data_IF_144512239395
#
_entry.id   IF_144512239395
#
_cell.length_a   1.000
_cell.length_b   1.000
_cell.length_c   1.000
_cell.angle_alpha   90.00
_cell.angle_beta   90.00
_cell.angle_gamma   90.00
#
_symmetry.space_group_name_H-M   'P 1'
#
loop_
_entity.id
_entity.type
_entity.pdbx_description
1 polymer ?
#
# COMPACT_ATOMS: atom_id res chain seq x y z
N UNK A 1 30.03 35.57 -28.75
CA UNK A 1 28.33 35.97 -27.96
C UNK A 1 28.03 34.57 -27.44
N UNK A 2 27.70 34.29 -26.42
CA UNK A 2 27.41 33.21 -25.23
C UNK A 2 27.02 31.72 -25.87
N UNK A 3 27.47 31.07 -24.74
CA UNK A 3 27.49 29.63 -24.23
C UNK A 3 25.96 29.28 -24.23
N UNK A 4 26.08 27.65 -24.41
CA UNK A 4 25.84 27.03 -22.87
C UNK A 4 25.49 25.67 -23.83
N UNK A 5 26.42 24.61 -23.05
CA UNK A 5 26.49 22.88 -22.34
C UNK A 5 25.43 23.08 -21.88
N UNK A 6 24.16 22.01 -22.22
CA UNK A 6 23.85 21.36 -21.58
C UNK A 6 24.20 19.51 -21.52
N UNK A 7 24.81 19.16 -20.36
CA UNK A 7 24.77 17.72 -20.30
C UNK A 7 23.71 17.22 -19.33
N UNK A 8 22.65 16.64 -19.67
CA UNK A 8 21.44 15.82 -19.62
C UNK A 8 22.50 14.43 -19.18
N UNK A 9 22.35 14.16 -18.07
CA UNK A 9 22.96 12.45 -17.59
C UNK A 9 21.47 11.70 -17.69
N UNK A 10 21.35 11.54 -19.13
CA UNK A 10 20.22 10.53 -19.17
C UNK A 10 20.60 9.06 -18.28
N UNK A 11 19.11 8.55 -17.58
CA UNK A 11 19.07 7.22 -16.65
C UNK A 11 19.51 6.37 -17.67
N UNK A 12 20.80 5.60 -17.09
CA UNK A 12 20.56 3.75 -18.09
C UNK A 12 19.75 3.17 -17.75
N UNK A 13 18.61 3.10 -18.82
CA UNK A 13 17.45 2.32 -19.22
C UNK A 13 18.33 0.50 -18.93
N UNK A 14 17.90 -0.24 -18.29
CA UNK A 14 18.27 -1.92 -18.31
C UNK A 14 17.48 -2.36 -19.24
N UNK A 15 17.50 -2.87 -20.27
CA UNK A 15 16.68 -3.66 -21.60
C UNK A 15 16.15 -4.80 -19.88
N UNK A 16 15.11 -4.79 -20.44
CA UNK A 16 14.18 -5.72 -19.65
C UNK A 16 14.02 -7.02 -20.98
N UNK A 17 14.04 -7.95 -20.59
CA UNK A 17 14.35 -9.35 -21.26
C UNK A 17 12.50 -10.13 -21.65
N UNK A 18 11.60 -9.40 -21.25
CA UNK A 18 10.73 -10.00 -21.78
C UNK A 18 9.89 -11.06 -20.97
N UNK A 19 10.80 -11.44 -19.75
CA UNK A 19 9.78 -12.70 -18.67
C UNK A 19 9.00 -12.06 -17.81
N UNK A 20 7.89 -13.03 -17.37
CA UNK A 20 6.87 -12.66 -16.80
C UNK A 20 7.02 -11.63 -15.40
N UNK A 21 6.43 -10.74 -15.04
CA UNK A 21 6.73 -9.77 -13.92
C UNK A 21 6.82 -10.34 -12.67
N UNK A 22 6.42 -11.82 -12.26
CA UNK A 22 6.27 -12.33 -10.82
C UNK A 22 6.96 -13.51 -10.17
N UNK A 23 7.91 -13.57 -10.77
CA UNK A 23 9.12 -14.53 -11.13
C UNK A 23 10.47 -13.81 -10.13
N UNK A 24 10.66 -12.79 -9.63
CA UNK A 24 11.86 -12.16 -9.68
C UNK A 24 11.86 -11.56 -8.01
N UNK A 25 11.74 -12.72 -6.97
CA UNK A 25 11.88 -11.71 -5.41
C UNK A 25 13.14 -11.37 -5.29
N UNK A 26 12.88 -10.18 -4.60
CA UNK A 26 14.38 -9.18 -4.56
C UNK A 26 15.02 -9.68 -3.43
N UNK A 27 16.11 -9.62 -2.93
CA UNK A 27 17.17 -10.33 -1.98
C UNK A 27 17.59 -9.47 -1.46
N UNK A 28 18.15 -9.29 0.04
CA UNK A 28 19.18 -8.29 0.39
C UNK A 28 20.35 -8.49 0.35
N UNK A 29 20.31 -7.10 -0.47
CA UNK A 29 21.67 -6.65 -1.02
C UNK A 29 21.27 -6.31 -2.69
N UNK A 30 19.93 -6.30 -3.36
CA UNK A 30 19.32 -5.89 -4.74
C UNK A 30 19.15 -4.86 -4.44
N UNK A 31 19.49 -3.41 -5.57
CA UNK A 31 19.08 -2.49 -5.23
C UNK A 31 17.70 -2.29 -5.39
N UNK A 32 16.99 -1.65 -4.01
CA UNK A 32 15.83 -1.45 -4.40
C UNK A 32 14.88 -0.36 -4.80
N UNK A 33 13.80 -0.84 -5.72
CA UNK A 33 13.49 -0.42 -7.02
C UNK A 33 12.66 0.62 -6.05
N UNK A 34 12.79 1.80 -7.24
CA UNK A 34 11.66 3.21 -6.53
C UNK A 34 10.61 2.87 -6.35
N UNK A 35 10.09 2.67 -5.59
CA UNK A 35 8.39 2.81 -4.05
C UNK A 35 7.83 4.11 -4.24
N UNK A 36 8.57 5.06 -4.89
CA UNK A 36 7.69 6.25 -4.63
C UNK A 36 7.05 6.85 -5.85
N UNK A 37 5.64 6.98 -5.58
CA UNK A 37 4.83 7.60 -6.68
C UNK A 37 4.00 8.43 -5.58
N UNK A 38 4.13 9.36 -6.18
CA UNK A 38 3.57 10.37 -5.65
C UNK A 38 2.35 11.42 -6.04
N UNK A 39 1.23 11.31 -5.12
CA UNK A 39 0.71 11.53 -5.78
C UNK A 39 -0.11 13.36 -6.96
N UNK A 40 -0.89 13.81 -7.10
CA UNK A 40 -0.73 14.93 -7.89
C UNK A 40 -1.71 15.82 -6.65
N UNK A 41 -1.48 16.46 -5.90
CA UNK A 41 -2.23 17.07 -5.13
C UNK A 41 -2.93 16.10 -4.26
N UNK A 42 -2.82 15.48 -3.98
CA UNK A 42 -2.85 14.24 -2.58
C UNK A 42 -3.93 13.18 -3.85
N UNK A 43 -3.80 12.99 -4.60
CA UNK A 43 -4.47 11.99 -5.95
C UNK A 43 -3.45 11.26 -6.89
N UNK A 44 -4.01 10.32 -6.83
CA UNK A 44 -3.00 9.36 -7.89
C UNK A 44 -3.65 8.96 -9.16
N UNK A 45 -2.57 9.54 -10.02
CA UNK A 45 -2.94 9.37 -11.24
C UNK A 45 -4.04 8.19 -11.93
N UNK A 46 -5.12 8.43 -12.95
CA UNK A 46 -5.91 6.94 -13.19
C UNK A 46 -5.27 5.92 -13.18
N UNK A 47 -4.29 5.84 -13.98
CA UNK A 47 -3.25 4.79 -14.32
C UNK A 47 -2.43 4.25 -13.49
N UNK A 48 -2.24 4.58 -12.39
CA UNK A 48 -1.59 4.32 -11.25
C UNK A 48 -2.34 3.20 -10.36
N UNK A 49 -1.86 2.07 -10.61
CA UNK A 49 -1.96 0.89 -9.63
C UNK A 49 -2.27 1.33 -8.56
N UNK A 50 -3.23 0.86 -7.33
CA UNK A 50 -2.95 1.51 -5.83
C UNK A 50 -3.53 -0.02 -5.24
N UNK A 51 -3.28 -0.09 -3.77
CA UNK A 51 -3.81 -1.42 -2.91
C UNK A 51 -4.62 -1.01 -1.51
N UNK A 52 -5.19 -1.35 -1.17
CA UNK A 52 -5.75 -1.74 0.57
C UNK A 52 -5.35 -2.57 1.26
N UNK A 53 -4.25 -2.45 2.24
CA UNK A 53 -3.38 -3.35 3.07
C UNK A 53 -3.11 -4.57 1.99
N UNK A 54 -2.64 -4.59 1.06
CA UNK A 54 -2.38 -5.21 0.71
C UNK A 54 -3.61 -5.76 -1.09
N UNK A 55 -2.71 -7.15 -1.67
CA UNK A 55 -3.76 -7.33 -2.67
C UNK A 55 -4.87 -7.53 -2.56
N UNK A 56 -5.58 -7.68 -3.96
CA UNK A 56 -5.43 -7.14 -5.43
C UNK A 56 -5.08 -5.69 -5.23
N UNK A 57 -4.51 -5.63 -6.42
CA UNK A 57 -4.32 -4.08 -6.59
C UNK A 57 -5.24 -3.52 -7.94
N UNK A 58 -5.45 -2.41 -7.89
CA UNK A 58 -6.56 -2.23 -8.81
C UNK A 58 -6.17 -0.26 -9.38
N UNK A 59 -6.60 0.20 -10.88
CA UNK A 59 -6.10 1.27 -11.02
C UNK A 59 -7.20 2.63 -9.90
N UNK A 60 -6.45 3.49 -9.43
CA UNK A 60 -6.90 4.88 -9.19
C UNK A 60 -7.50 5.35 -9.46
N UNK A 61 -8.25 4.93 -11.03
CA UNK A 61 -9.55 5.48 -11.58
C UNK A 61 -10.54 4.63 -11.23
N UNK A 62 -10.57 3.31 -10.17
CA UNK A 62 -11.52 2.65 -10.20
C UNK A 62 -12.23 2.91 -8.64
N UNK A 63 -11.09 3.94 -7.80
CA UNK A 63 -11.77 4.92 -6.77
C UNK A 63 -12.90 5.94 -7.39
N UNK A 64 -12.71 6.05 -8.09
CA UNK A 64 -13.91 8.12 -8.50
C UNK A 64 -15.47 6.97 -8.75
N UNK A 65 -15.89 5.90 -9.20
CA UNK A 65 -16.50 5.67 -9.93
C UNK A 65 -17.05 3.83 -9.00
N UNK A 66 -17.24 3.67 -7.79
CA UNK A 66 -17.69 2.43 -7.29
C UNK A 66 -18.98 1.91 -7.78
N UNK A 67 -19.65 0.76 -8.34
CA UNK A 67 -20.91 0.20 -8.36
C UNK A 67 -20.71 -0.69 -7.28
N UNK A 68 -22.45 -0.46 -7.34
CA UNK A 68 -23.19 -1.21 -5.92
C UNK A 68 -23.30 -3.01 -7.17
N UNK A 69 -22.66 -3.54 -6.13
CA UNK A 69 -22.80 -4.97 -5.88
C UNK A 69 -23.89 -5.90 -6.77
N UNK A 70 -24.85 -5.26 -6.36
CA UNK A 70 -26.29 -5.54 -6.66
C UNK A 70 -26.83 -5.11 -8.21
N UNK A 71 -25.90 -4.11 -8.34
CA UNK A 71 -26.18 -3.41 -9.80
C UNK A 71 -25.28 -4.22 -10.98
N UNK A 72 -24.18 -5.10 -10.20
CA UNK A 72 -23.06 -5.62 -11.09
C UNK A 72 -23.83 -6.72 -11.54
N UNK A 73 -22.99 -7.35 -13.09
CA UNK A 73 -22.53 -8.61 -13.64
C UNK A 73 -21.60 -8.89 -12.56
N UNK A 74 -21.55 -10.11 -11.94
CA UNK A 74 -20.43 -10.78 -11.44
C UNK A 74 -20.56 -11.87 -11.96
N UNK A 75 -19.45 -12.39 -12.40
CA UNK A 75 -18.75 -14.16 -13.09
C UNK A 75 -19.10 -15.43 -12.19
N UNK A 76 -19.81 -16.01 -12.50
CA UNK A 76 -20.40 -17.25 -12.43
C UNK A 76 -19.44 -17.89 -11.16
N UNK A 77 -19.92 -18.43 -10.01
CA UNK A 77 -19.14 -18.29 -8.73
C UNK A 77 -18.52 -17.68 -7.83
N UNK A 78 -18.35 -16.06 -8.51
CA UNK A 78 -17.64 -14.94 -7.95
C UNK A 78 -17.70 -14.85 -6.25
N UNK A 79 -19.39 -14.71 -6.66
CA UNK A 79 -19.57 -14.64 -4.74
C UNK A 79 -19.89 -16.06 -3.72
N UNK A 80 -18.89 -17.29 -3.98
CA UNK A 80 -19.35 -18.17 -3.38
C UNK A 80 -18.33 -18.11 -2.24
N UNK A 81 -17.32 -17.70 -2.92
CA UNK A 81 -16.06 -17.24 -1.15
C UNK A 81 -16.90 -16.46 0.11
N UNK A 82 -17.65 -15.49 -0.25
CA UNK A 82 -18.45 -14.40 0.52
C UNK A 82 -19.69 -15.25 0.82
N UNK A 83 -20.17 -15.67 -0.06
CA UNK A 83 -21.80 -16.82 0.64
C UNK A 83 -21.13 -18.10 1.99
N UNK A 84 -20.28 -18.01 1.40
CA UNK A 84 -19.65 -19.19 2.40
C UNK A 84 -19.02 -18.40 3.73
N UNK A 85 -18.30 -17.59 3.34
CA UNK A 85 -17.91 -17.19 4.66
C UNK A 85 -18.80 -16.16 5.88
N UNK A 86 -19.97 -15.69 5.25
CA UNK A 86 -21.11 -15.11 5.77
C UNK A 86 -21.97 -16.14 6.28
N UNK A 87 -22.26 -17.38 5.58
CA UNK A 87 -22.52 -18.64 6.34
C UNK A 87 -22.02 -19.23 7.89
N UNK A 88 -20.83 -18.67 7.31
CA UNK A 88 -19.83 -19.16 8.84
C UNK A 88 -20.16 -18.71 9.94
N UNK A 89 -20.26 -18.94 11.25
CA UNK A 89 -20.29 -18.45 12.59
C UNK A 89 -19.39 -17.02 12.39
N UNK A 90 -18.39 -16.85 11.96
CA UNK A 90 -17.57 -15.90 11.68
C UNK A 90 -18.35 -14.38 11.11
N UNK A 91 -18.91 -15.12 10.32
CA UNK A 91 -19.58 -13.78 8.84
C UNK A 91 -20.74 -13.82 9.74
N UNK A 92 -21.65 -14.13 10.62
CA UNK A 92 -22.33 -13.74 11.04
C UNK A 92 -22.51 -12.07 11.96
N UNK A 93 -21.23 -11.48 12.00
CA UNK A 93 -21.11 -9.96 12.52
C UNK A 93 -20.91 -9.35 10.91
N UNK A 94 -20.86 -9.89 10.29
CA UNK A 94 -20.57 -8.90 8.86
C UNK A 94 -21.31 -8.67 8.09
N UNK A 95 -21.09 -7.53 7.52
CA UNK A 95 -22.17 -6.62 6.58
C UNK A 95 -22.99 -7.76 5.99
N UNK A 96 -24.18 -8.07 5.83
CA UNK A 96 -25.08 -9.13 5.47
C UNK A 96 -25.63 -8.27 3.99
N UNK A 97 -25.50 -7.58 3.55
CA UNK A 97 -25.87 -7.25 2.05
C UNK A 97 -24.69 -5.56 2.18
N UNK A 98 -25.51 -4.94 0.85
CA UNK A 98 -24.68 -3.47 0.04
C UNK A 98 -23.64 -3.29 0.32
N UNK A 99 -22.51 -3.78 -0.98
CA UNK A 99 -21.51 -4.19 -1.25
C UNK A 99 -21.80 -3.14 -2.33
N UNK A 100 -19.94 -2.52 -2.59
CA UNK A 100 -19.35 -1.87 -3.55
C UNK A 100 -18.42 -3.03 -4.46
N UNK A 101 -18.09 -2.57 -5.51
CA UNK A 101 -17.02 -3.33 -6.12
C UNK A 101 -16.19 -2.33 -6.97
N UNK A 102 -15.01 -2.01 -7.40
CA UNK A 102 -13.62 -1.65 -7.56
C UNK A 102 -13.06 -2.41 -8.63
N UNK A 103 -13.01 -3.73 -8.40
CA UNK A 103 -12.41 -4.78 -9.41
C UNK A 103 -13.60 -5.45 -9.34
N UNK A 104 -13.95 -6.05 -10.72
CA UNK A 104 -15.33 -6.87 -11.21
C UNK A 104 -14.44 -7.71 -12.42
N UNK A 105 -13.78 -8.70 -12.48
CA UNK A 105 -13.21 -9.20 -13.70
C UNK A 105 -13.81 -10.93 -13.76
N UNK A 106 -13.37 -11.55 -14.89
CA UNK A 106 -13.53 -12.77 -14.76
C UNK A 106 -12.90 -13.82 -13.85
N UNK A 107 -11.66 -13.01 -13.55
CA UNK A 107 -10.84 -13.88 -12.71
C UNK A 107 -10.70 -13.29 -10.97
N UNK A 108 -10.98 -11.97 -10.98
CA UNK A 108 -10.60 -11.07 -9.26
C UNK A 108 -12.02 -10.42 -9.39
N UNK A 109 -12.35 -10.46 -8.02
CA UNK A 109 -13.74 -9.86 -7.55
C UNK A 109 -12.85 -8.93 -6.35
N UNK A 110 -13.24 -7.72 -6.15
CA UNK A 110 -12.90 -6.84 -4.66
C UNK A 110 -14.48 -6.21 -4.49
N UNK A 111 -14.36 -6.89 -3.18
CA UNK A 111 -16.27 -5.52 -2.53
C UNK A 111 -15.77 -5.08 -1.26
N UNK A 112 -15.88 -4.16 -1.15
CA UNK A 112 -15.99 -3.13 -0.04
C UNK A 112 -17.47 -3.08 0.63
N UNK A 113 -17.93 -2.64 2.10
CA UNK A 113 -18.54 -1.87 2.41
C UNK A 113 -18.24 -1.42 3.39
N UNK A 114 -18.82 0.02 3.34
CA UNK A 114 -18.29 1.18 4.13
C UNK A 114 -19.61 1.43 5.30
N UNK A 115 -19.08 1.54 6.90
CA UNK A 115 -19.93 1.55 7.53
C UNK A 115 -20.77 3.23 7.75
N UNK A 116 -21.73 3.18 8.66
CA UNK A 116 -21.89 4.63 8.50
C UNK A 116 -20.98 5.39 9.65
N UNK A 117 -19.87 4.94 10.26
CA UNK A 117 -18.23 5.33 11.07
C UNK A 117 -17.18 5.34 9.97
N UNK A 118 -17.74 5.21 9.14
CA UNK A 118 -16.68 4.84 8.10
C UNK A 118 -15.73 3.71 7.89
N UNK A 119 -15.88 2.84 9.10
CA UNK A 119 -15.09 1.80 8.71
C UNK A 119 -15.78 1.00 7.72
N UNK A 120 -14.09 0.12 6.93
CA UNK A 120 -14.12 -0.56 5.53
C UNK A 120 -14.21 -2.14 6.42
N UNK A 121 -15.27 -2.66 5.30
CA UNK A 121 -15.30 -4.50 5.38
C UNK A 121 -14.63 -4.60 3.80
N UNK A 122 -13.46 -5.25 3.49
CA UNK A 122 -13.27 -5.98 2.33
C UNK A 122 -13.40 -7.00 2.05
N UNK A 123 -13.63 -7.80 0.99
CA UNK A 123 -13.31 -9.09 0.63
C UNK A 123 -12.65 -9.37 -1.12
N UNK A 124 -11.07 -9.65 -1.22
CA UNK A 124 -11.16 -10.16 -2.62
C UNK A 124 -11.59 -11.80 -2.28
N UNK A 125 -11.78 -11.71 -4.10
CA UNK A 125 -11.56 -13.35 -4.25
C UNK A 125 -10.87 -13.23 -5.35
N UNK A 126 -10.49 -14.53 -6.31
CA UNK A 126 -8.99 -14.89 -7.15
C UNK A 126 -10.15 -16.22 -7.51
N UNK A 127 -9.75 -16.23 -8.95
CA UNK A 127 -10.35 -17.43 -9.86
C UNK A 127 -9.01 -18.46 -9.89
N UNK A 128 -9.37 -19.77 -9.23
CA UNK A 128 -8.30 -20.69 -9.11
C UNK A 128 -9.29 -21.93 -10.14
N UNK A 129 -8.00 -23.01 -10.64
CA UNK A 129 -8.44 -24.20 -11.10
C UNK A 129 -9.34 -24.91 -10.20
N UNK A 130 -9.68 -24.99 -9.37
CA UNK A 130 -10.50 -25.02 -8.04
C UNK A 130 -11.68 -24.53 -8.13
N UNK A 131 -11.73 -23.24 -8.54
CA UNK A 131 -12.86 -23.01 -8.37
C UNK A 131 -12.58 -20.98 -7.79
N UNK A 132 -13.69 -20.17 -7.56
CA UNK A 132 -13.12 -19.13 -6.64
C UNK A 132 -13.02 -19.48 -5.18
N UNK A 133 -11.57 -18.82 -4.82
CA UNK A 133 -11.25 -18.49 -3.64
C UNK A 133 -11.06 -17.06 -3.04
N UNK A 134 -11.55 -16.66 -1.62
CA UNK A 134 -11.15 -15.51 -0.90
C UNK A 134 -9.53 -15.88 -0.90
N UNK A 135 -8.88 -14.51 -1.48
CA UNK A 135 -7.97 -14.09 -1.00
C UNK A 135 -7.33 -13.01 0.06
N UNK A 136 -8.45 -12.50 0.51
CA UNK A 136 -8.39 -11.29 1.56
C UNK A 136 -10.02 -11.28 1.92
N UNK A 137 -9.73 -11.31 3.49
CA UNK A 137 -10.93 -10.91 4.34
C UNK A 137 -10.17 -10.08 5.08
N UNK A 138 -11.24 -9.03 5.72
CA UNK A 138 -10.60 -7.48 6.32
C UNK A 138 -11.78 -6.55 7.12
N UNK A 139 -11.77 -6.80 8.21
CA UNK A 139 -13.17 -5.54 8.48
C UNK A 139 -13.18 -4.87 9.45
N UNK A 140 -12.99 -3.65 9.82
CA UNK A 140 -12.99 -2.80 11.08
C UNK A 140 -11.93 -1.21 11.13
N UNK A 141 -11.38 -1.55 9.68
CA UNK A 141 -10.21 -0.81 9.22
C UNK A 141 -10.56 0.42 8.78
N UNK A 142 -9.71 1.70 8.66
CA UNK A 142 -9.80 2.70 7.70
C UNK A 142 -9.20 2.98 6.45
N UNK A 143 -8.93 1.42 5.71
CA UNK A 143 -8.47 1.48 4.57
C UNK A 143 -7.86 2.34 4.36
N UNK A 144 -6.73 2.48 3.93
CA UNK A 144 -5.82 3.47 3.65
C UNK A 144 -5.10 3.22 2.29
N UNK A 145 -5.46 3.93 1.23
CA UNK A 145 -5.28 3.82 -0.45
C UNK A 145 -3.44 3.80 -0.46
N UNK A 146 -2.74 2.60 -0.47
CA UNK A 146 -1.32 2.55 -0.80
C UNK A 146 -1.05 2.06 -2.41
N UNK A 147 0.46 2.42 -2.69
CA UNK A 147 1.38 2.00 -3.88
C UNK A 147 1.40 0.43 -3.31
N UNK A 148 0.92 -0.29 -4.31
CA UNK A 148 1.36 -1.47 -3.98
C UNK A 148 3.10 -1.48 -3.92
N UNK A 149 3.39 -3.06 -2.71
CA UNK A 149 5.13 -2.69 -3.03
C UNK A 149 5.20 -3.56 -4.17
N UNK A 150 6.67 -4.04 -4.92
CA UNK A 150 7.02 -5.21 -5.29
C UNK A 150 7.56 -6.62 -4.80
N UNK A 151 7.10 -7.44 -5.61
CA UNK A 151 7.50 -8.75 -4.75
C UNK A 151 8.80 -8.84 -4.04
N UNK A 152 8.60 -9.09 -2.99
CA UNK A 152 9.81 -9.71 -2.01
C UNK A 152 10.08 -8.44 -0.94
N UNK A 153 9.05 -6.98 -1.10
CA UNK A 153 9.32 -6.35 -0.04
C UNK A 153 8.11 -6.19 0.73
N UNK A 154 8.27 -5.92 1.96
CA UNK A 154 7.33 -5.80 3.33
C UNK A 154 7.09 -3.87 3.45
N UNK A 155 6.08 -4.02 4.06
CA UNK A 155 5.25 -2.52 4.47
C UNK A 155 6.57 -2.25 6.01
N UNK A 156 6.50 -1.10 5.53
CA UNK A 156 7.11 -0.27 6.89
C UNK A 156 6.63 0.95 7.32
N UNK A 157 5.65 0.15 8.37
CA UNK A 157 5.16 1.98 9.07
C UNK A 157 6.23 2.95 9.74
N UNK A 158 6.20 4.18 9.94
CA UNK A 158 6.60 5.13 10.51
C UNK A 158 6.05 6.35 11.13
N UNK A 159 6.65 6.56 12.49
CA UNK A 159 6.47 8.01 12.79
C UNK A 159 7.60 8.64 13.26
N UNK A 160 6.87 9.88 13.73
CA UNK A 160 8.31 10.95 13.97
C UNK A 160 9.09 10.30 15.58
N UNK A 161 10.27 10.39 15.63
CA UNK A 161 10.72 10.10 17.04
C UNK A 161 10.75 10.55 18.54
N UNK A 162 9.86 10.71 19.33
CA UNK A 162 9.32 11.79 20.11
C UNK A 162 10.89 11.84 21.27
N UNK A 163 11.62 11.38 21.17
CA UNK A 163 12.96 11.38 21.96
C UNK A 163 13.75 12.31 21.09
N UNK A 164 13.27 12.27 19.72
CA UNK A 164 14.34 12.89 18.93
C UNK A 164 13.57 13.95 18.27
N UNK A 165 12.84 15.26 18.69
CA UNK A 165 12.35 15.98 17.90
C UNK A 165 12.55 16.54 16.71
N UNK A 166 12.34 16.30 15.08
CA UNK A 166 12.04 16.58 14.29
C UNK A 166 12.63 18.35 14.47
N UNK A 167 13.20 18.80 14.69
CA UNK A 167 12.80 21.17 14.90
C UNK A 167 13.18 21.36 13.83
N UNK A 168 12.82 22.71 13.43
CA UNK A 168 12.80 23.20 11.90
C UNK A 168 14.26 23.54 10.96
N UNK A 169 15.05 23.64 12.31
CA UNK A 169 16.50 24.15 11.53
C UNK A 169 17.19 22.95 11.49
N UNK A 170 16.76 21.67 11.84
CA UNK A 170 17.65 20.14 11.67
C UNK A 170 17.31 19.67 10.59
N UNK A 171 18.68 19.62 9.76
CA UNK A 171 19.10 18.59 8.48
C UNK A 171 18.88 16.87 8.55
N UNK A 172 18.44 16.70 10.09
CA UNK A 172 18.09 15.28 10.07
C UNK A 172 16.86 15.50 10.69
N UNK A 173 16.40 14.00 10.22
CA UNK A 173 15.23 13.30 10.79
C UNK A 173 15.16 11.87 11.56
N UNK A 174 14.90 12.46 12.23
CA UNK A 174 14.34 10.86 13.47
C UNK A 174 13.16 10.53 13.18
N UNK A 175 13.01 9.42 12.71
CA UNK A 175 11.97 8.65 12.77
C UNK A 175 12.16 7.02 13.44
N UNK A 176 10.88 6.72 13.90
CA UNK A 176 10.71 4.83 14.46
C UNK A 176 10.00 4.20 13.48
N UNK A 177 10.31 3.38 12.55
CA UNK A 177 10.12 2.57 11.58
C UNK A 177 9.57 0.83 12.83
N UNK A 178 8.75 0.62 12.24
CA UNK A 178 8.37 -0.32 12.27
C UNK A 178 7.70 -1.56 11.11
N UNK A 179 7.87 -2.92 11.27
CA UNK A 179 7.80 -3.55 9.95
C UNK A 179 6.38 -3.67 10.26
N UNK A 180 5.57 -4.25 8.91
CA UNK A 180 4.42 -5.10 9.39
C UNK A 180 4.47 -6.87 8.75
N UNK A 181 5.15 -7.18 8.31
CA UNK A 181 5.10 -8.61 8.63
C UNK A 181 5.67 -9.03 9.79
N UNK A 182 5.19 -10.30 9.66
CA UNK A 182 5.45 -11.29 11.12
C UNK A 182 7.14 -11.16 10.88
N UNK A 183 7.98 -10.96 12.28
CA UNK A 183 8.89 -10.95 12.19
C UNK A 183 9.55 -12.22 13.50
N UNK A 184 8.47 -12.93 13.95
CA UNK A 184 8.87 -13.56 15.28
C UNK A 184 9.43 -12.73 16.66
N UNK A 185 9.06 -11.67 16.32
CA UNK A 185 9.43 -10.51 17.43
C UNK A 185 10.67 -9.79 17.14
N UNK A 186 11.25 -10.06 15.74
CA UNK A 186 12.80 -9.80 16.09
C UNK A 186 12.96 -8.15 15.16
N UNK A 187 13.73 -7.17 15.23
CA UNK A 187 13.58 -6.28 14.95
C UNK A 187 14.24 -6.55 13.05
N UNK A 188 13.94 -5.34 12.05
CA UNK A 188 14.02 -5.18 10.58
C UNK A 188 15.67 -5.67 10.45
N UNK A 189 16.76 -4.53 11.50
CA UNK A 189 18.25 -5.37 11.07
C UNK A 189 18.72 -4.56 9.34
N UNK A 190 19.35 -5.56 9.28
CA UNK A 190 19.82 -5.52 7.57
C UNK A 190 18.64 -5.67 6.47
N UNK A 191 17.75 -5.96 7.35
CA UNK A 191 16.24 -5.68 6.22
C UNK A 191 15.42 -5.09 5.96
N UNK A 192 15.82 -4.01 6.63
CA UNK A 192 15.67 -2.24 6.46
C UNK A 192 16.13 -2.00 5.34
N UNK A 193 15.75 -1.44 4.15
CA UNK A 193 15.91 -0.86 2.80
C UNK A 193 16.62 0.51 3.01
N UNK A 194 17.77 1.07 2.70
CA UNK A 194 17.98 2.60 2.69
C UNK A 194 16.33 3.09 2.29
N UNK A 195 16.13 4.40 3.05
CA UNK A 195 15.25 5.34 2.84
C UNK A 195 15.29 5.75 1.99
N UNK A 196 14.27 6.09 1.44
CA UNK A 196 13.55 6.55 -0.09
C UNK A 196 13.46 7.88 0.59
N UNK A 197 13.92 9.43 -0.12
CA UNK A 197 13.54 10.43 0.25
C UNK A 197 13.17 11.29 -0.62
N UNK A 198 11.93 11.77 -0.66
CA UNK A 198 12.06 13.20 -2.18
C UNK A 198 11.17 14.69 -0.94
N UNK A 199 12.62 15.76 -1.09
CA UNK A 199 12.38 17.14 -0.49
C UNK A 199 11.74 17.95 -1.87
N UNK A 200 10.84 18.66 -1.04
CA UNK A 200 9.75 19.71 -1.91
C UNK A 200 10.03 20.95 -1.19
N UNK A 201 9.78 21.74 -1.65
CA UNK A 201 9.73 23.23 -1.10
C UNK A 201 7.83 22.80 0.05
N UNK A 202 6.78 22.10 -0.06
CA UNK A 202 5.97 21.85 0.07
C UNK A 202 6.23 20.99 1.38
N UNK A 203 6.95 19.89 1.48
CA UNK A 203 6.88 18.81 2.19
C UNK A 203 7.80 17.80 1.87
N UNK A 204 8.28 17.25 2.84
CA UNK A 204 9.00 16.11 2.88
C UNK A 204 8.63 14.07 2.55
N UNK A 205 8.85 13.85 1.21
CA UNK A 205 8.14 12.11 1.41
C UNK A 205 9.14 11.46 1.78
N UNK A 206 8.38 10.17 2.64
CA UNK A 206 9.50 9.21 2.69
C UNK A 206 8.78 7.98 2.99
N UNK A 207 9.30 7.00 2.15
CA UNK A 207 9.24 5.73 2.12
C UNK A 207 9.72 4.38 2.29
N UNK A 208 9.68 4.17 3.67
CA UNK A 208 10.40 2.92 4.12
C UNK A 208 10.02 1.58 3.88
N UNK A 209 11.07 0.34 3.68
CA UNK A 209 10.47 -0.95 3.27
C UNK A 209 11.67 -2.05 3.36
N UNK A 210 10.87 -3.06 4.06
CA UNK A 210 11.72 -4.00 4.29
C UNK A 210 11.67 -5.55 3.44
N UNK A 211 12.63 -5.95 3.49
CA UNK A 211 12.94 -7.25 2.82
C UNK A 211 12.22 -8.61 3.52
N UNK A 212 11.81 -8.76 2.96
CA UNK A 212 10.13 -9.88 4.00
C UNK A 212 11.29 -11.09 4.18
N UNK A 213 11.22 -11.51 5.41
CA UNK A 213 11.56 -12.29 6.23
C UNK A 213 11.72 -13.59 5.70
N UNK A 214 12.70 -14.26 5.73
CA UNK A 214 12.80 -16.30 5.05
C UNK A 214 12.09 -16.75 6.09
N UNK A 215 11.51 -18.12 5.69
CA UNK A 215 10.78 -19.01 5.68
C UNK A 215 9.73 -18.71 7.48
N UNK A 216 9.05 -19.74 7.67
CA UNK A 216 8.21 -19.35 8.81
C UNK A 216 8.26 -18.66 10.12
N UNK A 217 7.19 -17.65 9.72
CA UNK A 217 7.20 -16.35 11.01
C UNK A 217 6.29 -16.80 11.86
N UNK A 218 6.23 -16.12 12.77
CA UNK A 218 5.27 -15.81 14.02
C UNK A 218 5.03 -14.20 14.44
N UNK A 219 3.69 -13.72 14.73
CA UNK A 219 3.59 -12.70 14.74
C UNK A 219 3.01 -11.96 16.24
N UNK A 220 3.97 -12.53 17.22
CA UNK A 220 3.78 -11.61 18.58
C UNK A 220 3.96 -10.32 18.77
N UNK A 221 3.86 -9.42 17.49
CA UNK A 221 4.33 -8.22 17.28
C UNK A 221 5.66 -7.59 16.65
N UNK A 222 6.03 -6.68 16.33
CA UNK A 222 7.42 -6.21 15.64
C UNK A 222 7.80 -5.27 16.37
N UNK A 223 9.30 -4.77 17.32
CA UNK A 223 9.41 -4.23 17.85
C UNK A 223 10.52 -3.01 16.41
N UNK A 224 10.15 -1.63 17.58
CA UNK A 224 10.38 -0.34 16.31
C UNK A 224 11.74 0.26 16.38
N UNK A 225 12.41 0.59 15.27
CA UNK A 225 13.92 0.44 14.70
C UNK A 225 13.66 1.98 14.66
N UNK A 226 15.21 2.99 15.40
CA UNK A 226 15.35 4.19 15.03
C UNK A 226 16.03 4.31 13.75
N UNK A 227 15.26 5.00 12.84
CA UNK A 227 16.05 5.72 11.82
C UNK A 227 15.97 7.19 11.62
N UNK A 228 17.55 7.49 11.15
CA UNK A 228 17.92 8.86 10.72
C UNK A 228 18.19 8.87 9.59
N UNK A 229 17.43 10.08 8.77
CA UNK A 229 17.72 10.55 7.45
C UNK A 229 18.59 11.91 7.23
N UNK A 230 19.14 11.81 6.80
CA UNK A 230 19.83 13.31 6.50
C UNK A 230 19.32 14.08 4.77
N UNK A 231 18.34 14.98 5.44
CA UNK A 231 18.07 15.35 3.97
C UNK A 231 18.84 16.90 3.08
N UNK A 232 20.25 17.16 3.59
CA UNK A 232 21.13 18.08 3.85
C UNK A 232 20.75 19.48 3.69
N UNK A 233 19.49 19.67 4.00
CA UNK A 233 19.39 21.36 4.06
C UNK A 233 18.18 21.06 5.34
N UNK A 234 17.68 22.37 5.65
CA UNK A 234 17.02 22.39 6.95
C UNK A 234 15.38 21.83 6.91
N UNK A 235 14.52 21.07 7.71
CA UNK A 235 13.17 21.08 7.47
C UNK A 235 12.06 22.31 7.48
N UNK A 236 12.63 23.36 7.89
CA UNK A 236 11.26 24.21 7.72
C UNK A 236 10.31 23.88 8.50
N UNK A 237 9.03 24.40 7.92
CA UNK A 237 7.46 23.98 8.41
C UNK A 237 7.36 22.90 7.77
N UNK A 238 8.06 22.16 6.72
CA UNK A 238 7.56 21.20 6.03
C UNK A 238 7.22 19.68 6.18
N UNK A 239 6.12 19.42 6.20
CA UNK A 239 5.56 18.16 7.21
C UNK A 239 6.54 16.77 6.58
N UNK A 240 6.55 16.06 7.18
CA UNK A 240 6.77 14.43 6.89
C UNK A 240 5.59 13.62 6.53
N UNK A 241 5.52 13.39 5.27
CA UNK A 241 4.11 12.66 4.50
C UNK A 241 5.06 11.16 4.31
N UNK A 242 4.77 10.36 4.52
CA UNK A 242 4.30 8.61 3.74
C UNK A 242 4.49 8.58 2.64
N UNK A 243 5.85 8.52 1.57
CA UNK A 243 5.35 8.77 0.04
C UNK A 243 4.23 7.38 -0.27
N UNK A 244 4.20 6.17 0.49
CA UNK A 244 3.50 4.88 -0.30
C UNK A 244 1.97 5.60 0.09
N UNK A 245 1.16 6.39 1.01
CA UNK A 245 -0.09 6.03 1.01
C UNK A 245 -0.42 7.32 0.58
N UNK A 246 -1.37 7.46 -0.02
CA UNK A 246 -2.62 8.45 -0.25
C UNK A 246 -3.11 9.40 0.40
N UNK A 247 -3.51 10.88 0.50
CA UNK A 247 -4.55 11.52 1.49
C UNK A 247 -5.90 10.67 1.35
N UNK A 248 -6.21 10.08 2.51
CA UNK A 248 -7.51 9.80 2.56
C UNK A 248 -7.45 7.84 2.98
N UNK A 249 -8.67 7.32 3.03
CA UNK A 249 -9.20 6.13 2.86
C UNK A 249 -10.00 5.76 1.94
N UNK A 250 -10.45 4.30 2.20
CA UNK A 250 -11.55 3.88 1.31
C UNK A 250 -13.00 4.66 0.98
N UNK A 251 -12.95 5.10 2.52
CA UNK A 251 -14.32 5.62 2.38
C UNK A 251 -14.27 7.28 2.32
N UNK A 252 -13.26 7.83 1.62
CA UNK A 252 -13.54 9.35 1.34
C UNK A 252 -13.67 9.24 0.07
N UNK A 253 -13.80 7.61 -0.65
CA UNK A 253 -14.16 7.67 -2.41
C UNK A 253 -15.65 6.79 -2.11
N UNK A 254 -15.66 6.12 -1.34
CA UNK A 254 -16.97 5.33 -1.27
C UNK A 254 -18.14 5.66 -0.86
N UNK A 255 -19.17 6.07 -1.48
CA UNK A 255 -20.16 6.20 -0.34
C UNK A 255 -20.29 5.04 0.56
N UNK A 256 -21.43 5.41 2.30
CA UNK A 256 -22.02 5.27 2.95
C UNK A 256 -22.80 3.70 2.13
N UNK A 257 -22.12 2.24 2.60
CA UNK A 257 -22.85 1.30 1.83
C UNK A 257 -24.95 1.54 2.40
N UNK A 258 -25.31 1.18 1.44
CA UNK A 258 -27.09 1.59 1.69
C UNK A 258 -27.44 0.06 3.21
N UNK A 259 -28.77 0.62 3.97
CA UNK A 259 -28.77 -0.59 4.88
C UNK A 259 -30.33 -0.74 3.77
#
# INVERSE_FOLDING_TARGET
AVAFGCGSAAPVAVVDDGSTPHDRWLTQGDPVPNIMVLPTNGVYEPDVFVECGGPPTFPAAALRAPVLLSESDVADGAMVPLEEFLASGEGGFWPQDSYWTFINTDDVLMIVHIGADGAATTLAAERTDSGWMATRLATGGSCPIQVPLPEGLGEVGWREDPATPNEPESTLIALLATGRDCSSGHPMGDRLAPPQVVVTDDAIYVALVQYRPTGTQECPGNPEEAVTININEPRGDRPLINARTAAGTLADYVPVSPS
#
